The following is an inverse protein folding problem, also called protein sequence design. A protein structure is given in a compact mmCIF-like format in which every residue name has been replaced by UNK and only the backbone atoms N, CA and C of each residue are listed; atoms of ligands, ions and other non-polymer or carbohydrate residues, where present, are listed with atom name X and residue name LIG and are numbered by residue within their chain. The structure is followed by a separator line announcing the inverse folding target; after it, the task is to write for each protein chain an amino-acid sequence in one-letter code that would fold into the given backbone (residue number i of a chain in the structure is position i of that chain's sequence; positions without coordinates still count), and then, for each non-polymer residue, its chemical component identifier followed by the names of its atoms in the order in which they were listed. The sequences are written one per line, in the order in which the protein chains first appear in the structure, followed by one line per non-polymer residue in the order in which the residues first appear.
data_IF_915034284444
#
_entry.id   IF_915034284444
#
_cell.length_a   1.000
_cell.length_b   1.000
_cell.length_c   1.000
_cell.angle_alpha   90.00
_cell.angle_beta   90.00
_cell.angle_gamma   90.00
#
_symmetry.space_group_name_H-M   'P 1'
#
loop_
_entity.id
_entity.type
_entity.pdbx_description
1 polymer ?
#
# COMPACT_ATOMS: atom_id res chain seq x y z
N UNK A 1 -34.76 -0.41 19.39
CA UNK A 1 -34.07 -0.55 18.20
C UNK A 1 -33.70 0.54 17.41
N UNK A 2 -34.45 2.16 17.91
CA UNK A 2 -33.34 3.62 17.58
C UNK A 2 -32.15 3.62 18.52
N UNK A 3 -32.42 3.50 20.18
CA UNK A 3 -31.38 4.01 20.90
C UNK A 3 -29.89 3.36 20.58
N UNK A 4 -29.93 1.84 20.30
CA UNK A 4 -28.38 1.07 19.72
C UNK A 4 -27.50 1.89 19.01
N UNK A 5 -28.36 2.07 18.08
CA UNK A 5 -27.59 2.87 16.59
C UNK A 5 -27.07 4.03 16.47
N UNK A 6 -27.54 5.10 17.91
CA UNK A 6 -27.22 5.73 18.44
C UNK A 6 -25.79 6.03 19.08
N UNK A 7 -25.47 4.73 19.88
CA UNK A 7 -24.38 4.48 20.48
C UNK A 7 -23.36 4.13 19.55
N UNK A 8 -23.61 3.17 18.37
CA UNK A 8 -22.61 2.97 17.29
C UNK A 8 -22.10 4.13 16.61
N UNK A 9 -22.79 5.47 16.15
CA UNK A 9 -23.15 6.21 15.70
C UNK A 9 -21.98 7.53 16.23
N UNK A 10 -21.79 7.65 17.90
CA UNK A 10 -21.27 8.22 18.50
C UNK A 10 -19.28 7.48 18.78
N UNK A 11 -19.51 6.29 18.48
CA UNK A 11 -18.22 5.45 18.68
C UNK A 11 -17.46 6.05 17.20
N UNK A 12 -18.29 6.14 15.92
CA UNK A 12 -17.18 6.44 14.91
C UNK A 12 -17.04 8.06 14.47
N UNK A 13 -17.77 8.84 15.44
CA UNK A 13 -17.38 10.11 15.61
C UNK A 13 -15.84 10.54 16.44
N UNK A 14 -15.84 10.00 17.64
CA UNK A 14 -14.61 10.14 18.30
C UNK A 14 -13.54 10.08 17.37
N UNK A 15 -13.34 9.41 16.42
CA UNK A 15 -12.31 9.32 15.47
C UNK A 15 -11.89 10.23 14.63
N UNK A 16 -12.89 11.35 14.65
CA UNK A 16 -12.69 11.99 13.58
C UNK A 16 -12.00 13.50 14.27
N UNK A 17 -11.40 13.42 15.67
CA UNK A 17 -10.74 14.63 16.19
C UNK A 17 -9.07 14.03 16.17
N UNK A 18 -8.37 13.67 15.22
CA UNK A 18 -6.99 13.60 14.92
C UNK A 18 -6.38 13.81 13.39
N UNK A 19 -7.20 15.09 13.18
CA UNK A 19 -5.88 15.86 11.88
C UNK A 19 -5.12 15.47 11.89
N UNK A 20 -4.23 14.78 11.35
CA UNK A 20 -2.64 15.14 10.36
C UNK A 20 -1.85 14.87 11.62
N UNK A 21 -1.37 14.27 12.34
CA UNK A 21 -0.16 13.75 12.24
C UNK A 21 0.28 12.47 12.08
N UNK A 22 -0.68 11.96 10.80
CA UNK A 22 -1.01 10.18 10.60
C UNK A 22 0.50 9.99 10.28
N UNK A 23 1.73 10.78 9.88
CA UNK A 23 3.19 10.72 9.43
C UNK A 23 3.63 11.83 10.26
N UNK A 24 4.18 11.83 11.59
CA UNK A 24 5.43 13.29 12.07
C UNK A 24 6.13 13.24 11.16
N UNK A 25 6.88 15.08 10.72
CA UNK A 25 7.49 15.02 9.70
C UNK A 25 9.20 14.76 9.95
N UNK A 26 9.30 13.93 10.88
CA UNK A 26 10.53 12.94 11.07
C UNK A 26 10.24 11.84 12.23
N UNK A 27 10.27 10.82 11.98
CA UNK A 27 10.52 9.64 12.99
C UNK A 27 11.54 8.97 13.29
N UNK A 28 12.58 10.04 14.20
CA UNK A 28 13.59 8.77 14.85
C UNK A 28 12.94 7.94 15.75
N UNK A 29 11.63 7.74 15.66
CA UNK A 29 11.07 6.56 16.92
C UNK A 29 10.59 5.16 15.70
N UNK A 30 11.21 4.63 16.38
CA UNK A 30 9.95 3.12 15.42
C UNK A 30 8.38 3.46 15.41
N UNK A 31 7.45 3.32 14.67
CA UNK A 31 6.37 3.56 14.48
C UNK A 31 5.85 2.56 15.66
N UNK A 32 4.65 3.11 16.39
CA UNK A 32 3.86 2.03 17.20
C UNK A 32 3.05 0.95 16.42
N UNK A 33 2.61 0.46 17.33
CA UNK A 33 1.69 -0.58 16.61
C UNK A 33 0.33 0.23 15.86
N UNK A 34 -0.53 1.01 17.23
CA UNK A 34 -1.83 1.63 16.37
C UNK A 34 -1.15 2.59 15.18
N UNK A 35 0.15 3.41 15.34
CA UNK A 35 0.44 3.78 14.09
C UNK A 35 0.53 3.26 12.71
N UNK A 36 1.27 1.71 12.96
CA UNK A 36 0.98 0.88 12.03
C UNK A 36 -0.22 0.58 11.67
N UNK A 37 -1.05 0.04 12.04
CA UNK A 37 -2.55 0.15 11.61
C UNK A 37 -3.23 0.91 11.30
N UNK A 38 -2.97 2.58 11.44
CA UNK A 38 -3.70 3.55 11.26
C UNK A 38 -3.38 3.76 9.26
N UNK A 39 -1.92 3.56 9.26
CA UNK A 39 -1.23 3.33 8.21
C UNK A 39 -1.94 2.21 7.30
N UNK A 40 -1.66 1.07 7.16
CA UNK A 40 -2.85 -0.40 6.92
C UNK A 40 -4.43 0.07 6.58
N UNK A 41 -4.60 0.70 7.55
CA UNK A 41 -6.22 0.94 7.09
C UNK A 41 -6.36 2.29 5.77
N UNK A 42 -5.78 3.49 6.24
CA UNK A 42 -5.63 4.57 5.13
C UNK A 42 -4.98 3.61 3.88
N UNK A 43 -4.35 2.89 3.75
CA UNK A 43 -3.66 2.10 2.54
C UNK A 43 -4.75 1.54 1.48
N UNK A 44 -5.42 0.16 2.65
CA UNK A 44 -6.89 -0.01 2.33
C UNK A 44 -7.79 0.86 1.55
N UNK A 45 -8.21 1.89 2.71
CA UNK A 45 -9.10 3.24 1.95
C UNK A 45 -8.65 3.77 0.70
N UNK A 46 -7.35 4.20 0.43
CA UNK A 46 -7.06 4.87 -0.57
C UNK A 46 -7.21 4.04 -1.55
N UNK A 47 -6.74 2.05 -1.85
CA UNK A 47 -6.97 1.78 -2.81
C UNK A 47 -8.47 1.29 -3.27
N UNK A 48 -9.10 1.39 -2.24
CA UNK A 48 -10.47 0.71 -2.01
C UNK A 48 -11.63 2.10 -2.89
N UNK A 49 -11.13 3.52 -2.92
CA UNK A 49 -11.89 4.39 -3.24
C UNK A 49 -10.83 4.67 -4.67
N UNK A 50 -9.65 4.52 -4.78
CA UNK A 50 -9.30 4.87 -6.26
C UNK A 50 -9.72 3.64 -7.25
N UNK A 51 -9.86 2.26 -6.64
CA UNK A 51 -10.23 1.09 -7.93
C UNK A 51 -11.73 1.16 -7.68
N UNK A 52 -12.43 1.35 -6.94
CA UNK A 52 -14.05 0.92 -6.56
C UNK A 52 -14.06 -0.19 -6.53
N UNK A 53 -13.58 -1.15 -5.85
CA UNK A 53 -13.37 -2.15 -5.57
C UNK A 53 -12.88 -2.83 -3.79
N UNK A 54 -13.16 -3.60 -3.33
CA UNK A 54 -12.73 -3.97 -1.88
C UNK A 54 -11.11 -4.73 -2.11
N UNK A 55 -10.31 -4.32 -1.13
CA UNK A 55 -9.15 -4.89 -0.90
C UNK A 55 -8.94 -5.95 0.19
N UNK A 56 -7.81 -6.95 0.61
CA UNK A 56 -7.25 -7.40 1.47
C UNK A 56 -5.72 -7.39 1.88
N UNK A 57 -5.39 -6.68 3.08
CA UNK A 57 -3.92 -7.08 3.21
C UNK A 57 -3.69 -9.42 3.71
N UNK A 58 -2.95 -8.87 2.39
CA UNK A 58 -2.67 -11.30 2.97
C UNK A 58 -1.13 -10.88 3.37
N UNK A 59 -0.18 -9.88 3.41
CA UNK A 59 0.67 -10.23 4.21
C UNK A 59 1.62 -8.45 4.53
N UNK A 60 1.91 -8.18 5.25
CA UNK A 60 2.88 -7.44 6.22
C UNK A 60 3.83 -7.31 6.70
N UNK A 61 4.76 -6.40 6.19
CA UNK A 61 5.95 -6.03 7.01
C UNK A 61 6.04 -4.56 7.62
N UNK A 62 6.65 -4.38 8.96
CA UNK A 62 7.16 -3.23 9.01
C UNK A 62 8.32 -3.42 9.70
N UNK A 63 9.81 -2.80 8.39
CA UNK A 63 11.07 -2.72 9.08
C UNK A 63 11.46 -1.34 9.47
N UNK A 64 11.86 -1.34 10.37
CA UNK A 64 12.48 -0.02 10.99
C UNK A 64 13.75 -0.23 11.14
N UNK A 65 15.22 0.80 10.40
CA UNK A 65 16.25 0.08 10.40
C UNK A 65 17.09 1.34 10.68
N UNK A 66 18.32 1.30 11.03
CA UNK A 66 19.20 2.52 11.08
C UNK A 66 20.49 2.07 10.38
N UNK A 67 21.13 2.82 9.47
CA UNK A 67 22.15 2.68 9.00
C UNK A 67 23.06 4.18 9.00
N UNK A 68 24.51 4.21 8.95
CA UNK A 68 25.44 5.75 8.97
C UNK A 68 25.18 5.73 7.68
N UNK A 69 25.37 7.57 7.61
CA UNK A 69 24.87 8.21 6.37
C UNK A 69 25.70 8.29 4.86
N UNK A 70 26.93 7.66 5.46
CA UNK A 70 28.51 7.08 5.12
C UNK A 70 28.76 5.92 5.48
N UNK A 71 29.68 5.48 4.53
CA UNK A 71 29.97 3.55 4.96
C UNK A 71 31.21 4.20 4.99
N UNK A 72 32.00 4.82 4.59
CA UNK A 72 33.86 5.07 5.39
C UNK A 72 33.20 5.74 6.94
N UNK A 73 32.04 6.02 7.27
CA UNK A 73 32.46 6.54 8.90
C UNK A 73 31.36 5.52 9.70
N UNK A 74 30.98 4.08 9.24
CA UNK A 74 30.82 3.17 10.34
C UNK A 74 32.20 2.73 11.04
N UNK A 75 33.00 2.94 10.37
CA UNK A 75 34.51 2.88 11.11
C UNK A 75 35.08 3.36 12.30
N UNK A 76 34.52 4.79 11.92
CA UNK A 76 34.94 5.73 13.36
C UNK A 76 33.82 5.94 14.34
N UNK A 77 32.41 5.88 14.11
CA UNK A 77 31.24 5.85 14.49
C UNK A 77 31.05 7.47 15.59
N UNK A 78 31.62 8.37 13.33
CA UNK A 78 31.81 9.88 13.92
C UNK A 78 30.56 10.81 13.20
N UNK A 79 29.51 9.73 12.42
CA UNK A 79 28.53 10.33 11.54
C UNK A 79 27.24 10.28 11.85
N UNK A 80 26.11 11.00 11.60
CA UNK A 80 24.74 10.91 12.33
C UNK A 80 24.40 9.67 11.72
N UNK A 81 23.58 9.05 12.59
CA UNK A 81 22.83 7.30 11.79
C UNK A 81 21.57 8.09 11.21
N UNK A 82 21.60 7.40 10.41
CA UNK A 82 20.03 7.62 9.43
C UNK A 82 19.27 6.61 10.33
N UNK A 83 17.92 7.17 11.00
CA UNK A 83 16.92 5.94 11.10
C UNK A 83 15.49 6.31 9.70
N UNK A 84 15.30 4.94 9.78
CA UNK A 84 14.22 4.76 8.60
C UNK A 84 13.04 3.71 9.39
N UNK A 85 11.79 3.77 9.04
CA UNK A 85 10.96 3.24 8.38
C UNK A 85 10.47 2.67 7.18
N UNK A 86 9.94 1.53 7.20
CA UNK A 86 9.16 0.75 5.69
C UNK A 86 8.28 0.10 5.66
N UNK A 87 7.04 0.52 5.34
CA UNK A 87 5.88 -0.82 5.04
C UNK A 87 6.12 -1.15 4.18
N UNK A 88 5.85 -2.55 4.32
CA UNK A 88 5.45 -3.43 3.02
C UNK A 88 4.63 -4.22 3.15
N UNK A 89 3.37 -4.46 2.08
CA UNK A 89 2.14 -4.90 1.91
C UNK A 89 2.15 -5.77 0.52
N UNK A 90 1.56 -6.92 0.98
CA UNK A 90 1.31 -7.67 -0.31
C UNK A 90 -0.29 -7.85 -0.29
N UNK A 91 -1.10 -7.26 -1.28
CA UNK A 91 -2.38 -6.68 -0.94
C UNK A 91 -3.29 -7.42 -2.48
N UNK A 92 -4.24 -8.17 -1.98
CA UNK A 92 -4.73 -8.74 -3.06
C UNK A 92 -6.63 -8.13 -3.02
N UNK A 93 -6.95 -8.05 -4.62
CA UNK A 93 -8.54 -7.62 -5.03
C UNK A 93 -9.06 -9.02 -4.23
N UNK A 94 -10.30 -8.51 -4.09
CA UNK A 94 -10.98 -9.53 -3.59
C UNK A 94 -12.40 -9.89 -4.81
N UNK A 95 -12.30 -8.90 -5.18
CA UNK A 95 -13.16 -9.04 -6.64
C UNK A 95 -12.34 -9.85 -7.84
N UNK A 96 -11.12 -10.10 -7.81
CA UNK A 96 -10.57 -10.36 -8.72
C UNK A 96 -9.06 -10.70 -8.25
N UNK A 97 -8.89 -12.26 -7.62
CA UNK A 97 -7.68 -12.34 -6.36
C UNK A 97 -6.46 -13.02 -7.01
N UNK A 98 -6.73 -13.14 -8.81
CA UNK A 98 -5.46 -13.12 -9.28
C UNK A 98 -4.17 -11.75 -8.96
N UNK A 99 -5.21 -10.49 -8.98
CA UNK A 99 -4.80 -8.98 -8.73
C UNK A 99 -3.66 -9.07 -7.22
N UNK A 100 -2.61 -9.39 -7.59
CA UNK A 100 -1.64 -8.86 -5.86
C UNK A 100 -0.70 -7.97 -6.27
N UNK A 101 -1.33 -7.22 -5.64
CA UNK A 101 -0.12 -5.66 -5.42
C UNK A 101 0.57 -5.91 -4.05
N UNK A 102 2.12 -5.34 -4.42
CA UNK A 102 3.06 -5.33 -3.65
C UNK A 102 3.61 -4.21 -3.29
N UNK A 103 3.53 -3.56 -2.56
CA UNK A 103 3.13 -1.87 -2.03
C UNK A 103 4.61 -2.02 -1.08
N UNK A 104 5.66 -0.84 -1.30
CA UNK A 104 6.61 -0.83 -0.43
C UNK A 104 6.53 1.05 -0.07
N UNK A 105 6.41 1.48 0.88
CA UNK A 105 6.24 2.79 1.02
C UNK A 105 7.20 3.17 2.65
N UNK A 106 8.30 4.24 2.49
CA UNK A 106 8.63 4.96 3.71
C UNK A 106 7.53 5.50 4.43
N UNK A 107 7.99 5.36 5.53
CA UNK A 107 7.56 5.98 6.84
C UNK A 107 7.65 7.02 7.33
N UNK A 108 7.56 7.91 6.11
CA UNK A 108 7.29 9.48 6.34
C UNK A 108 6.22 10.20 5.33
N UNK A 109 6.13 11.65 5.51
CA UNK A 109 4.89 11.98 5.36
C UNK A 109 5.33 12.18 3.65
N UNK A 110 6.43 12.07 3.49
CA UNK A 110 7.00 12.62 1.89
C UNK A 110 6.66 10.64 1.36
N UNK A 111 6.60 9.70 1.81
CA UNK A 111 6.65 8.16 1.58
C UNK A 111 5.13 8.46 1.31
N UNK A 112 4.18 8.31 2.25
CA UNK A 112 2.71 8.70 1.58
C UNK A 112 2.39 9.25 0.38
N UNK A 113 2.97 10.48 0.14
CA UNK A 113 2.62 11.36 -0.50
C UNK A 113 3.10 10.76 -1.94
N UNK A 114 4.21 10.17 -1.70
CA UNK A 114 5.07 9.68 -3.11
C UNK A 114 3.78 8.40 -3.84
N UNK A 115 3.30 7.87 -2.48
CA UNK A 115 2.53 6.31 -2.96
C UNK A 115 1.18 7.04 -3.77
N UNK A 116 1.09 8.36 -3.13
CA UNK A 116 -0.37 8.14 -3.66
C UNK A 116 -0.07 9.08 -4.87
N UNK A 117 0.97 10.26 -5.38
CA UNK A 117 0.87 10.37 -6.48
C UNK A 117 1.66 9.59 -7.75
N UNK A 118 2.42 8.52 -7.16
CA UNK A 118 3.58 7.92 -8.07
C UNK A 118 2.79 6.60 -8.42
N UNK A 119 2.07 5.65 -7.51
CA UNK A 119 2.36 4.43 -7.47
C UNK A 119 0.40 4.03 -7.32
N UNK A 120 -0.54 4.37 -6.61
CA UNK A 120 -1.77 4.44 -6.27
C UNK A 120 -2.63 4.12 -7.47
N UNK A 121 -2.44 4.91 -8.16
CA UNK A 121 -3.18 4.69 -9.62
C UNK A 121 -3.05 3.87 -10.57
N UNK A 122 -1.84 3.24 -10.71
CA UNK A 122 -0.82 1.73 -11.05
C UNK A 122 -1.14 0.42 -11.26
N UNK A 123 -1.16 0.87 -9.57
CA UNK A 123 -0.71 -0.68 -9.01
C UNK A 123 -1.62 -2.09 -9.48
N UNK A 124 -2.63 -1.64 -9.64
CA UNK A 124 -3.73 -2.50 -10.03
C UNK A 124 -3.42 -2.97 -11.34
N UNK A 125 -3.08 -2.35 -12.78
CA UNK A 125 -2.72 -2.54 -14.03
C UNK A 125 -1.55 -3.40 -13.39
N UNK A 126 -0.34 -2.79 -12.93
CA UNK A 126 1.55 -3.51 -13.04
C UNK A 126 1.21 -4.65 -12.15
N UNK A 127 0.12 -5.16 -11.66
CA UNK A 127 0.25 -6.42 -11.11
C UNK A 127 0.05 -7.54 -12.70
N UNK A 128 -0.65 -7.03 -13.74
CA UNK A 128 -1.27 -7.90 -15.08
C UNK A 128 0.60 -8.03 -15.69
N UNK A 129 1.06 -6.86 -15.44
CA UNK A 129 2.33 -6.86 -15.84
C UNK A 129 3.21 -8.22 -15.61
N UNK A 130 3.09 -7.99 -14.35
CA UNK A 130 4.00 -9.36 -13.39
C UNK A 130 3.68 -10.32 -13.71
N UNK A 131 2.15 -11.03 -14.20
CA UNK A 131 1.52 -11.77 -14.27
C UNK A 131 1.96 -12.63 -15.87
N UNK A 132 1.76 -12.17 -16.46
CA UNK A 132 2.71 -11.78 -17.91
C UNK A 132 3.97 -12.09 -18.11
N UNK A 133 4.73 -11.37 -17.39
CA UNK A 133 6.29 -11.45 -17.82
C UNK A 133 6.44 -12.60 -16.51
N UNK A 134 6.11 -13.23 -16.02
CA UNK A 134 6.12 -14.67 -15.44
C UNK A 134 5.94 -15.77 -15.74
N UNK A 135 5.04 -15.68 -16.85
CA UNK A 135 4.13 -16.71 -18.18
C UNK A 135 3.84 -16.89 -16.99
N UNK A 136 2.82 -16.76 -16.29
CA UNK A 136 2.01 -17.57 -15.08
C UNK A 136 0.98 -17.39 -15.63
N UNK A 137 0.14 -16.91 -16.83
CA UNK A 137 -1.18 -16.77 -17.38
C UNK A 137 -2.13 -17.95 -17.79
N UNK A 138 -1.36 -19.27 -17.74
CA UNK A 138 -1.69 -20.38 -17.98
C UNK A 138 -1.99 -21.49 -16.75
N UNK A 139 -1.48 -20.46 -15.97
CA UNK A 139 -1.92 -21.58 -14.46
C UNK A 139 -2.99 -20.74 -13.40
N UNK A 140 -3.61 -19.57 -13.90
CA UNK A 140 -4.37 -18.56 -13.23
C UNK A 140 -5.85 -18.88 -13.81
N UNK A 141 -6.75 -18.23 -13.26
CA UNK A 141 -8.37 -18.42 -13.83
C UNK A 141 -8.42 -17.03 -15.61
N UNK A 142 -8.98 -17.89 -16.06
CA UNK A 142 -9.09 -16.80 -17.35
C UNK A 142 -10.22 -16.20 -17.61
N UNK A 143 -11.05 -16.05 -16.65
CA UNK A 143 -12.14 -15.35 -16.51
C UNK A 143 -12.00 -14.38 -15.74
N UNK A 144 -10.96 -14.28 -14.57
CA UNK A 144 -10.70 -13.52 -14.09
C UNK A 144 -9.83 -13.08 -14.59
N UNK A 145 -8.61 -13.50 -15.13
CA UNK A 145 -7.53 -12.54 -16.35
C UNK A 145 -8.38 -11.80 -17.50
N UNK A 146 -9.42 -11.80 -17.95
CA UNK A 146 -10.19 -11.57 -18.71
C UNK A 146 -10.79 -10.15 -18.27
N UNK A 147 -11.72 -10.05 -17.01
CA UNK A 147 -12.22 -9.31 -15.83
C UNK A 147 -11.16 -8.36 -15.87
N UNK A 148 -9.90 -8.84 -15.26
CA UNK A 148 -8.63 -7.36 -15.14
C UNK A 148 -8.27 -6.78 -16.15
N UNK A 149 -7.85 -7.58 -17.28
CA UNK A 149 -7.66 -6.83 -18.77
C UNK A 149 -8.78 -5.82 -19.27
N UNK A 150 -9.78 -5.94 -18.83
CA UNK A 150 -11.29 -5.41 -19.59
C UNK A 150 -10.93 -3.99 -18.38
N UNK A 151 -10.29 -4.32 -17.24
CA UNK A 151 -11.08 -2.99 -16.21
C UNK A 151 -9.73 -2.42 -16.70
N UNK A 152 -8.24 -2.78 -16.35
CA UNK A 152 -7.21 -1.84 -16.95
C UNK A 152 -7.36 -0.82 -18.30
N UNK A 153 -8.19 -1.84 -19.23
CA UNK A 153 -8.58 -1.56 -20.76
C UNK A 153 -9.14 0.06 -20.46
N UNK A 154 -10.13 -0.56 -19.75
CA UNK A 154 -11.11 0.81 -19.34
C UNK A 154 -10.50 2.07 -18.46
N UNK A 155 -9.68 1.64 -17.99
CA UNK A 155 -8.87 2.80 -17.57
C UNK A 155 -7.91 3.41 -18.29
N UNK A 156 -7.47 3.24 -19.60
CA UNK A 156 -6.70 3.22 -20.28
C UNK A 156 -5.50 2.63 -19.86
N UNK A 157 -5.29 2.08 -19.46
CA UNK A 157 -3.60 1.41 -18.73
C UNK A 157 -3.25 -0.23 -19.30
N UNK A 158 -3.09 0.02 -20.91
CA UNK A 158 -2.80 -1.08 -21.33
C UNK A 158 -0.84 -1.16 -21.64
N UNK A 159 -0.30 -1.05 -21.02
CA UNK A 159 0.77 -1.87 -21.22
C UNK A 159 1.36 -2.85 -20.49
N UNK A 160 0.47 -3.48 -19.98
CA UNK A 160 0.62 -5.33 -19.59
C UNK A 160 0.45 -5.60 -20.89
N UNK A 161 0.27 -5.45 -21.97
CA UNK A 161 -0.23 -6.16 -23.15
C UNK A 161 0.77 -5.82 -24.33
N UNK A 162 2.22 -5.10 -23.80
CA UNK A 162 3.39 -5.44 -24.52
C UNK A 162 3.83 -6.49 -23.98
N UNK A 163 3.46 -7.38 -22.65
CA UNK A 163 3.76 -8.76 -22.83
C UNK A 163 3.22 -9.70 -22.42
N UNK A 164 1.44 -9.59 -22.80
CA UNK A 164 1.29 -10.38 -23.56
C UNK A 164 1.09 -11.03 -24.42
N UNK A 165 1.75 -12.50 -24.58
CA UNK A 165 2.12 -12.96 -25.58
C UNK A 165 1.45 -14.68 -25.90
#
# INVERSE_FOLDING_TARGET
MKKVLIVIFCVLLLSSCTKSTLIGDKLTDKATEQQQEQVKQEVLKLLEQEYNQPFKIVDYNYDYSVHWKDKTCAIASMCPKVFYGVYSFKIQSINNPIIIMQIRMEDTKEGLQWFKSNQLNNYYCSSLTQIFRSKNQNYINQDDLEKAKRYCDSRGQSYYKKWEK
#
